data_IF_216125895866
#
_entry.id   IF_216125895866
#
_cell.length_a   1.000
_cell.length_b   1.000
_cell.length_c   1.000
_cell.angle_alpha   90.00
_cell.angle_beta   90.00
_cell.angle_gamma   90.00
#
_symmetry.space_group_name_H-M   'P 1'
#
loop_
_entity.id
_entity.type
_entity.pdbx_description
1 polymer ?
#
# COMPACT_ATOMS: atom_id res chain seq x y z
N UNK A 1 -6.59 -19.43 -4.32
CA UNK A 1 -7.00 -18.30 -4.13
C UNK A 1 -5.38 -17.85 -3.25
N UNK A 2 -4.67 -17.14 -4.46
CA UNK A 2 -3.83 -16.87 -3.32
C UNK A 2 -3.14 -15.38 -3.76
N UNK A 3 -3.07 -15.09 -2.70
CA UNK A 3 -2.98 -13.09 -2.23
C UNK A 3 -1.37 -13.18 -3.40
N UNK A 4 -1.43 -12.31 -4.45
CA UNK A 4 -0.07 -11.80 -5.14
C UNK A 4 0.81 -11.39 -5.02
N UNK A 5 1.56 -11.18 -4.83
CA UNK A 5 2.16 -9.65 -4.22
C UNK A 5 3.59 -9.66 -5.36
N UNK A 6 2.80 -8.24 -6.14
CA UNK A 6 3.87 -7.66 -6.92
C UNK A 6 4.71 -6.70 -6.85
N UNK A 7 6.25 -6.75 -6.77
CA UNK A 7 7.57 -5.81 -6.13
C UNK A 7 8.08 -5.63 -7.19
N UNK A 8 8.67 -4.37 -6.82
CA UNK A 8 9.63 -4.08 -7.74
C UNK A 8 8.86 -2.10 -8.76
N UNK A 9 8.34 -1.73 -8.46
CA UNK A 9 7.17 -0.68 -9.29
C UNK A 9 8.07 0.68 -9.06
N UNK A 10 9.16 0.82 -9.13
CA UNK A 10 9.74 1.72 -8.49
C UNK A 10 9.61 3.34 -9.31
N UNK A 11 8.59 3.75 -8.97
CA UNK A 11 7.50 5.18 -8.94
C UNK A 11 6.08 5.49 -8.96
N UNK A 12 5.48 6.44 -8.35
CA UNK A 12 4.31 6.29 -8.05
C UNK A 12 3.23 6.52 -9.26
N UNK A 13 3.61 6.87 -10.46
CA UNK A 13 3.46 6.67 -11.53
C UNK A 13 3.05 5.49 -12.09
N UNK A 14 3.67 4.53 -12.20
CA UNK A 14 4.09 2.87 -12.33
C UNK A 14 2.78 2.47 -11.08
N UNK A 15 2.81 2.35 -9.89
CA UNK A 15 1.69 2.16 -8.55
C UNK A 15 0.17 2.34 -9.28
N UNK A 16 0.25 3.61 -9.71
CA UNK A 16 -1.01 3.98 -10.36
C UNK A 16 -1.40 3.29 -11.48
N UNK A 17 -0.43 3.10 -12.22
CA UNK A 17 -0.97 2.40 -13.17
C UNK A 17 -1.14 0.90 -13.30
N UNK A 18 -0.35 0.18 -12.48
CA UNK A 18 -1.14 -1.14 -12.21
C UNK A 18 -2.43 -1.15 -11.58
N UNK A 19 -2.74 -0.73 -10.55
CA UNK A 19 -3.45 -0.82 -9.94
C UNK A 19 -4.79 -0.09 -10.22
N UNK A 20 -4.80 0.99 -11.73
CA UNK A 20 -5.73 0.84 -12.49
C UNK A 20 -5.92 -0.08 -13.22
N UNK A 21 -5.36 -0.54 -13.66
CA UNK A 21 -5.24 -1.38 -14.78
C UNK A 21 -6.19 -3.29 -14.19
N UNK A 22 -5.39 -3.42 -12.99
CA UNK A 22 -6.05 -4.87 -12.07
C UNK A 22 -7.84 -4.16 -11.77
N UNK A 23 -7.70 -2.78 -11.52
CA UNK A 23 -9.02 -2.85 -10.69
C UNK A 23 -10.03 -2.93 -12.45
N UNK A 24 -9.51 -2.42 -13.27
CA UNK A 24 -10.71 -2.42 -14.40
C UNK A 24 -10.91 -3.87 -14.52
N UNK A 25 -9.84 -4.90 -14.34
CA UNK A 25 -10.34 -6.44 -14.51
C UNK A 25 -11.11 -7.05 -13.49
N UNK A 26 -11.82 -6.03 -12.44
CA UNK A 26 -12.50 -6.42 -11.47
C UNK A 26 -11.83 -7.22 -10.18
N UNK A 27 -10.48 -7.19 -10.14
CA UNK A 27 -9.85 -7.77 -9.06
C UNK A 27 -9.41 -6.73 -7.50
N UNK A 28 -9.51 -7.31 -6.44
CA UNK A 28 -9.98 -6.23 -5.01
C UNK A 28 -8.14 -6.18 -4.99
N UNK A 29 -7.74 -5.02 -4.90
CA UNK A 29 -6.53 -4.85 -4.57
C UNK A 29 -6.28 -4.29 -3.47
N UNK A 30 -4.81 -4.52 -2.96
CA UNK A 30 -3.98 -2.96 -1.86
C UNK A 30 -3.09 -2.39 -2.35
N UNK A 31 -2.69 -1.43 -1.76
CA UNK A 31 -1.59 -1.21 -1.91
C UNK A 31 -0.39 -1.16 -0.74
N UNK A 32 0.80 -1.17 -0.50
CA UNK A 32 1.62 -0.60 0.71
C UNK A 32 2.81 -0.35 0.30
N UNK A 33 2.57 0.54 1.71
CA UNK A 33 3.89 1.54 1.02
C UNK A 33 4.07 2.04 2.82
N UNK A 34 6.11 2.05 2.44
CA UNK A 34 6.59 2.51 3.83
C UNK A 34 6.40 3.74 4.48
N UNK A 35 5.64 4.98 3.88
CA UNK A 35 5.56 6.26 4.11
C UNK A 35 7.25 6.58 4.26
N UNK A 36 7.38 7.44 3.40
CA UNK A 36 8.62 8.57 3.92
C UNK A 36 7.86 9.59 4.46
N UNK A 37 8.49 10.39 5.58
CA UNK A 37 8.60 11.49 5.71
C UNK A 37 7.19 12.17 6.70
N UNK A 38 6.33 10.81 7.06
CA UNK A 38 4.94 11.28 7.56
C UNK A 38 5.25 11.27 9.44
N UNK A 39 4.74 12.51 9.78
CA UNK A 39 5.00 12.04 11.49
C UNK A 39 4.27 11.40 12.15
N UNK A 40 3.74 10.10 11.58
CA UNK A 40 3.75 9.09 12.04
C UNK A 40 4.39 7.81 12.30
N UNK A 41 5.80 8.04 10.99
CA UNK A 41 6.57 7.04 11.20
C UNK A 41 7.89 7.09 12.91
N UNK A 42 7.17 7.87 13.50
CA UNK A 42 7.80 8.42 14.54
C UNK A 42 6.92 7.50 15.94
N UNK A 43 6.08 7.11 15.57
CA UNK A 43 4.76 7.34 16.56
C UNK A 43 4.79 5.56 17.31
N UNK A 44 4.39 4.84 16.50
CA UNK A 44 4.96 3.55 16.36
C UNK A 44 4.66 2.64 14.92
N UNK A 45 5.29 1.31 15.40
CA UNK A 45 5.63 0.80 13.69
C UNK A 45 4.17 0.13 13.50
N UNK A 46 2.85 0.41 13.84
CA UNK A 46 2.07 -0.28 13.43
C UNK A 46 1.09 -0.03 12.06
N UNK A 47 1.05 -1.03 11.59
CA UNK A 47 0.18 -0.75 10.28
C UNK A 47 -0.76 -0.11 10.25
N UNK A 48 -1.56 0.49 9.28
CA UNK A 48 -2.39 1.85 9.10
C UNK A 48 -2.75 2.01 7.72
N UNK A 49 -4.52 1.70 7.36
CA UNK A 49 -5.21 1.94 6.20
C UNK A 49 -5.23 3.79 6.24
N UNK A 50 -4.74 4.72 5.12
CA UNK A 50 -5.17 5.54 5.22
C UNK A 50 -6.87 5.79 4.98
N UNK A 51 -7.23 6.45 6.04
CA UNK A 51 -8.81 6.82 6.16
C UNK A 51 -8.91 7.37 4.76
N UNK A 52 -10.40 7.59 3.65
CA UNK A 52 -10.90 7.82 2.55
C UNK A 52 -11.39 9.30 3.02
N UNK A 53 -11.67 9.19 4.36
CA UNK A 53 -12.58 10.82 5.05
C UNK A 53 -11.31 11.89 5.56
N UNK A 54 -10.43 11.34 5.69
CA UNK A 54 -9.11 12.48 6.45
C UNK A 54 -8.64 12.92 5.40
N UNK A 55 -8.96 14.42 5.82
CA UNK A 55 -8.43 15.82 4.72
C UNK A 55 -6.85 15.59 3.91
N UNK A 56 -7.17 15.81 2.94
CA UNK A 56 -5.50 15.72 2.09
C UNK A 56 -4.52 16.16 3.18
N UNK A 57 -4.74 17.48 3.19
CA UNK A 57 -3.67 17.85 3.99
C UNK A 57 -3.16 17.27 5.92
N UNK A 58 -4.15 16.63 5.76
CA UNK A 58 -4.20 16.32 7.15
C UNK A 58 -3.13 14.74 7.17
N UNK A 59 -3.95 13.63 5.95
CA UNK A 59 -3.44 12.75 5.69
C UNK A 59 -1.93 13.21 4.56
N UNK A 60 -1.34 14.03 4.57
CA UNK A 60 -0.07 14.64 3.71
C UNK A 60 1.01 14.47 5.26
N UNK A 61 0.42 14.95 6.45
CA UNK A 61 0.97 15.15 7.35
C UNK A 61 1.45 13.68 7.87
N UNK A 62 0.46 13.25 8.28
CA UNK A 62 0.50 12.03 8.88
C UNK A 62 1.35 10.89 8.53
N UNK A 63 0.75 10.72 7.01
CA UNK A 63 1.13 9.57 6.04
C UNK A 63 2.23 9.75 5.28
N UNK A 64 2.75 11.15 4.94
CA UNK A 64 3.60 11.53 3.54
C UNK A 64 2.58 11.76 2.56
N UNK A 65 3.02 12.30 1.77
CA UNK A 65 2.74 13.50 0.54
C UNK A 65 2.09 12.42 -0.33
N UNK A 66 3.48 11.20 -0.75
CA UNK A 66 3.33 10.23 -1.75
C UNK A 66 2.10 8.92 -1.14
N UNK A 67 1.90 8.73 -0.15
CA UNK A 67 1.19 7.46 0.35
C UNK A 67 0.01 8.25 0.26
N UNK A 68 -0.58 9.61 0.55
CA UNK A 68 -1.89 10.34 0.92
C UNK A 68 -2.16 10.46 -1.17
N UNK A 69 -1.01 10.62 -1.75
CA UNK A 69 -1.27 10.56 -3.18
C UNK A 69 -1.81 9.71 -4.09
N UNK A 70 -0.68 8.45 -3.35
CA UNK A 70 -1.32 6.92 -4.06
C UNK A 70 -2.50 6.74 -3.71
N UNK A 71 -3.30 6.55 -2.68
CA UNK A 71 -4.60 6.68 -1.83
C UNK A 71 -5.65 7.11 -2.66
N UNK A 72 -5.42 8.79 -3.13
CA UNK A 72 -6.56 9.53 -3.65
C UNK A 72 -6.89 8.85 -5.23
N UNK A 73 -5.21 8.75 -5.72
CA UNK A 73 -5.37 8.81 -7.39
C UNK A 73 -5.96 6.86 -7.67
N UNK A 74 -5.35 5.98 -6.98
CA UNK A 74 -5.63 4.49 -6.91
C UNK A 74 -7.23 3.95 -6.50
N UNK A 75 -7.74 5.07 -5.66
CA UNK A 75 -8.97 4.58 -5.18
C UNK A 75 -9.27 2.90 -4.39
N UNK A 76 -8.48 2.59 -3.81
CA UNK A 76 -8.11 1.19 -3.60
C UNK A 76 -7.60 1.75 -1.82
N UNK A 77 -7.52 0.87 -0.80
CA UNK A 77 -6.83 0.97 0.47
C UNK A 77 -5.38 0.80 0.31
N UNK A 78 -4.84 1.94 1.01
CA UNK A 78 -3.32 1.79 0.91
C UNK A 78 -2.74 2.02 2.48
N UNK A 79 -2.18 0.50 2.43
CA UNK A 79 -1.47 0.73 4.36
C UNK A 79 0.14 1.09 4.02
N UNK A 80 0.13 2.05 5.42
CA UNK A 80 1.29 2.66 5.68
C UNK A 80 2.01 2.06 6.69
N UNK A 81 3.23 1.08 6.81
CA UNK A 81 3.76 0.76 7.53
C UNK A 81 5.27 0.76 7.24
N UNK A 82 6.29 0.70 8.53
CA UNK A 82 8.07 0.91 7.62
C UNK A 82 8.32 -0.74 7.77
N UNK A 83 7.59 -1.96 8.43
CA UNK A 83 7.92 -3.27 8.28
C UNK A 83 6.51 -3.49 7.14
N UNK A 84 6.82 -4.07 6.11
CA UNK A 84 5.94 -4.49 4.86
C UNK A 84 5.19 -6.14 5.36
N UNK A 85 5.79 -6.78 5.93
CA UNK A 85 4.92 -7.88 6.39
C UNK A 85 3.73 -7.44 7.15
N UNK A 86 4.09 -6.47 7.99
CA UNK A 86 2.91 -6.00 9.04
C UNK A 86 2.00 -5.19 8.41
N UNK A 87 1.98 -5.18 7.44
CA UNK A 87 0.93 -3.86 6.56
C UNK A 87 0.58 -5.24 5.86
N UNK A 88 1.36 -5.95 4.78
CA UNK A 88 0.48 -6.96 4.22
C UNK A 88 -0.39 -8.13 5.29
N UNK A 89 0.10 -8.62 6.28
CA UNK A 89 -0.80 -9.34 7.21
C UNK A 89 -1.98 -8.36 7.46
N UNK A 90 -2.03 -6.88 8.48
CA UNK A 90 -2.83 -6.47 8.72
C UNK A 90 -3.82 -6.48 7.53
N UNK A 91 -3.68 -6.08 6.23
CA UNK A 91 -4.72 -6.09 5.17
C UNK A 91 -5.11 -7.33 4.57
N UNK A 92 -4.51 -8.51 4.94
CA UNK A 92 -5.08 -9.76 4.55
C UNK A 92 -5.92 -10.21 5.31
N UNK A 93 -5.78 -10.01 6.94
CA UNK A 93 -6.33 -10.31 7.67
C UNK A 93 -8.24 -9.71 8.24
N UNK A 94 -7.87 -8.02 7.52
CA UNK A 94 -9.21 -7.39 7.32
C UNK A 94 -10.15 -7.28 6.26
N UNK A 95 -9.27 -7.77 4.86
CA UNK A 95 -9.93 -7.65 3.70
C UNK A 95 -9.49 -9.22 3.05
N UNK A 96 -10.20 -10.40 3.39
CA UNK A 96 -9.75 -11.70 2.76
C UNK A 96 -10.47 -11.84 1.19
N UNK A 97 -11.16 -10.86 0.85
CA UNK A 97 -11.31 -10.37 -0.47
C UNK A 97 -10.05 -10.13 -1.32
N UNK A 98 -9.14 -9.82 -0.86
CA UNK A 98 -7.96 -9.25 -1.82
C UNK A 98 -7.10 -10.12 -2.75
N UNK A 99 -7.35 -10.09 -3.87
CA UNK A 99 -6.73 -10.66 -4.70
C UNK A 99 -4.80 -10.42 -5.02
N UNK A 100 -4.84 -8.85 -4.99
CA UNK A 100 -3.23 -8.54 -5.36
C UNK A 100 -2.87 -7.65 -4.17
N UNK A 101 -1.75 -7.68 -3.95
CA UNK A 101 -1.06 -6.56 -2.87
C UNK A 101 0.09 -6.05 -3.96
N UNK A 102 -0.17 -4.44 -3.73
CA UNK A 102 1.10 -3.85 -4.82
C UNK A 102 2.31 -3.05 -3.77
N UNK A 103 3.15 -3.40 -3.69
CA UNK A 103 4.37 -2.89 -2.81
C UNK A 103 4.78 -1.31 -3.64
N UNK A 104 4.74 -0.24 -3.27
CA UNK A 104 5.67 0.62 -3.53
C UNK A 104 6.85 0.99 -2.78
N UNK A 105 8.08 0.46 -3.89
CA UNK A 105 9.22 0.74 -3.11
C UNK A 105 10.28 1.82 -3.22
N UNK A 106 9.79 3.22 -2.94
CA UNK A 106 10.24 3.97 -2.52
C UNK A 106 11.57 3.83 -1.53
N UNK A 107 12.87 3.58 -2.30
CA UNK A 107 14.13 3.00 -2.17
C UNK A 107 14.07 1.81 -1.00
N UNK A 108 14.99 0.72 -1.35
CA UNK A 108 15.55 -0.62 -0.78
C UNK A 108 15.48 -1.02 0.13
N UNK A 109 14.16 -2.68 -0.57
CA UNK A 109 14.06 -3.50 0.21
C UNK A 109 14.19 -4.57 -0.88
N UNK A 110 14.56 -5.58 -1.55
CA UNK A 110 13.92 -6.65 -2.14
C UNK A 110 14.08 -7.76 -0.78
N UNK A 111 12.19 -8.25 -0.87
CA UNK A 111 11.87 -9.85 -0.29
C UNK A 111 10.92 -9.66 -1.09
N UNK A 112 11.17 -11.11 -1.94
CA UNK A 112 10.34 -11.69 -2.82
C UNK A 112 9.33 -12.75 -2.11
N UNK A 113 8.41 -12.73 -1.97
CA UNK A 113 7.40 -14.00 -1.20
C UNK A 113 6.77 -14.41 -2.08
N UNK A 114 7.44 -15.78 -2.34
CA UNK A 114 7.04 -17.11 -3.32
C UNK A 114 5.97 -17.48 -2.38
N UNK A 115 4.62 -17.76 -3.23
CA UNK A 115 3.54 -18.43 -3.19
C UNK A 115 4.05 -19.68 -2.71
N UNK A 116 3.72 -20.33 -1.05
CA UNK A 116 3.72 -21.59 -0.91
C UNK A 116 2.14 -22.22 -1.39
N UNK A 117 2.05 -23.55 -1.89
CA UNK A 117 0.99 -24.21 -2.36
C UNK A 117 0.33 -24.93 -1.25
#
# INVERSE_FOLDING_TARGET
MGNVLVGGVGKTPTVLAITKQLRSEGFNIAVVTKGYAGEKLNLNNSPEIIPNNMPDSEAARYFGDEPTLISRLSSVPVCVAKDRTLAIEHLVSNNPELDYIIADDGIQSLHQFSEKN
#
